data_IF_266283864681
#
_entry.id   IF_266283864681
#
_cell.length_a   1.000
_cell.length_b   1.000
_cell.length_c   1.000
_cell.angle_alpha   90.00
_cell.angle_beta   90.00
_cell.angle_gamma   90.00
#
_symmetry.space_group_name_H-M   'P 1'
#
loop_
_entity.id
_entity.type
_entity.pdbx_description
1 polymer ?
#
# COMPACT_ATOMS: atom_id res chain seq x y z
N UNK A 1 -17.88 -14.74 20.79
CA UNK A 1 -17.65 -13.91 21.04
C UNK A 1 -16.78 -12.47 20.20
N UNK A 2 -17.53 -11.67 19.52
CA UNK A 2 -16.57 -10.89 18.79
C UNK A 2 -16.45 -9.84 19.55
N UNK A 3 -14.72 -9.47 19.60
CA UNK A 3 -14.64 -8.30 20.65
C UNK A 3 -14.61 -7.15 19.55
N UNK A 4 -15.65 -6.64 19.22
CA UNK A 4 -15.59 -5.54 18.28
C UNK A 4 -16.00 -4.28 18.89
N UNK A 5 -14.99 -4.10 19.79
CA UNK A 5 -14.74 -2.49 20.02
C UNK A 5 -14.75 -1.53 18.86
N UNK A 6 -15.61 -0.52 19.45
CA UNK A 6 -15.76 0.49 17.84
C UNK A 6 -14.51 0.76 17.32
N UNK A 7 -14.24 0.31 16.43
CA UNK A 7 -13.11 0.35 15.68
C UNK A 7 -12.67 1.75 14.69
N UNK A 8 -13.93 2.52 14.58
CA UNK A 8 -13.98 3.99 13.98
C UNK A 8 -12.91 4.82 14.77
N UNK A 9 -12.92 5.15 15.77
CA UNK A 9 -12.13 5.81 16.46
C UNK A 9 -10.44 5.69 16.43
N UNK A 10 -10.30 4.40 15.85
CA UNK A 10 -9.02 3.94 15.62
C UNK A 10 -8.15 4.31 14.25
N UNK A 11 -8.71 5.36 14.01
CA UNK A 11 -8.22 6.09 12.11
C UNK A 11 -7.48 6.83 12.61
N UNK A 12 -5.93 6.81 12.37
CA UNK A 12 -5.18 8.02 12.19
C UNK A 12 -5.96 9.21 11.27
N UNK A 13 -5.52 10.13 12.11
CA UNK A 13 -6.10 11.46 11.28
C UNK A 13 -5.12 12.85 11.62
N UNK A 14 -4.08 12.25 12.15
CA UNK A 14 -3.05 13.56 12.75
C UNK A 14 -1.82 12.50 12.13
N UNK A 15 -0.43 13.81 12.50
CA UNK A 15 0.64 12.90 12.42
C UNK A 15 1.44 12.63 13.56
N UNK A 16 0.93 12.55 14.26
CA UNK A 16 1.07 11.95 15.81
C UNK A 16 0.43 10.30 15.72
N UNK A 17 -0.85 10.05 15.25
CA UNK A 17 -1.31 9.32 15.40
C UNK A 17 -0.71 7.87 14.19
N UNK A 18 0.11 8.85 13.14
CA UNK A 18 0.72 8.22 12.13
C UNK A 18 1.84 7.60 12.69
N UNK A 19 2.95 9.01 13.32
CA UNK A 19 4.17 8.02 14.04
C UNK A 19 3.77 6.93 15.31
N UNK A 20 2.70 7.08 15.87
CA UNK A 20 1.80 5.89 16.62
C UNK A 20 1.81 4.64 16.41
N UNK A 21 1.21 4.88 15.22
CA UNK A 21 0.36 3.74 14.60
C UNK A 21 0.83 3.23 13.26
N UNK A 22 1.73 3.64 12.62
CA UNK A 22 2.54 3.80 11.65
C UNK A 22 1.32 3.89 10.26
N UNK A 23 0.21 4.39 10.16
CA UNK A 23 -0.52 4.57 9.04
C UNK A 23 -1.32 5.83 8.94
N UNK A 24 -1.88 6.48 8.21
CA UNK A 24 -2.60 7.53 8.16
C UNK A 24 -4.26 7.80 6.76
N UNK A 25 -5.46 7.92 7.20
CA UNK A 25 -6.21 7.70 6.22
C UNK A 25 -6.41 8.93 5.80
N UNK A 26 -6.83 9.84 4.72
CA UNK A 26 -7.43 10.59 4.21
C UNK A 26 -8.72 10.01 3.18
N UNK A 27 -9.69 10.12 3.74
CA UNK A 27 -11.46 10.19 3.63
C UNK A 27 -11.71 10.91 2.37
N UNK A 28 -11.94 10.77 0.84
CA UNK A 28 -12.21 11.29 0.18
C UNK A 28 -11.19 12.32 -0.62
N UNK A 29 -9.51 11.21 -0.45
CA UNK A 29 -8.79 12.01 -1.11
C UNK A 29 -9.19 12.56 -3.00
N UNK A 30 -9.93 11.47 -3.11
CA UNK A 30 -10.34 11.76 -4.86
C UNK A 30 -11.85 11.92 -4.93
N UNK A 31 -11.91 12.87 -5.75
CA UNK A 31 -14.10 13.17 -6.59
C UNK A 31 -14.29 12.04 -6.75
N UNK A 32 -15.62 11.80 -6.88
CA UNK A 32 -16.54 10.71 -7.45
C UNK A 32 -16.28 10.81 -9.15
N UNK A 33 -15.95 11.69 -9.71
CA UNK A 33 -15.58 11.93 -10.87
C UNK A 33 -14.07 11.78 -11.13
N UNK A 34 -13.49 11.89 -10.78
CA UNK A 34 -12.18 11.39 -10.19
C UNK A 34 -11.90 10.16 -10.19
N UNK A 35 -12.29 9.37 -8.82
CA UNK A 35 -12.55 7.72 -9.18
C UNK A 35 -12.95 7.42 -10.44
N UNK A 36 -14.31 7.48 -10.83
CA UNK A 36 -14.38 7.49 -12.17
C UNK A 36 -13.65 7.17 -13.59
N UNK A 37 -13.04 8.20 -13.72
CA UNK A 37 -12.11 8.65 -14.62
C UNK A 37 -11.42 7.64 -14.23
N UNK A 38 -10.30 7.50 -13.35
CA UNK A 38 -9.54 6.30 -13.33
C UNK A 38 -9.66 5.08 -13.15
N UNK A 39 -10.83 4.74 -12.82
CA UNK A 39 -11.62 2.96 -13.22
C UNK A 39 -11.58 3.18 -14.85
N UNK A 40 -12.22 3.92 -15.65
CA UNK A 40 -11.98 3.98 -17.01
C UNK A 40 -10.29 3.74 -17.30
N UNK A 41 -9.41 5.12 -16.88
CA UNK A 41 -7.76 4.29 -17.29
C UNK A 41 -7.30 3.13 -17.04
N UNK A 42 -7.81 3.02 -15.81
CA UNK A 42 -7.39 1.15 -15.29
C UNK A 42 -7.94 0.18 -16.65
N UNK A 43 -8.77 0.42 -17.27
CA UNK A 43 -9.98 -0.66 -17.65
C UNK A 43 -9.20 -0.32 -18.37
N UNK A 44 -8.93 0.58 -19.57
CA UNK A 44 -7.93 0.50 -21.03
C UNK A 44 -6.73 -0.06 -20.71
N UNK A 45 -5.76 0.33 -19.45
CA UNK A 45 -4.58 -0.04 -19.23
C UNK A 45 -4.80 -1.67 -19.12
N UNK A 46 -5.77 -2.59 -18.29
CA UNK A 46 -5.53 -3.65 -18.06
C UNK A 46 -6.39 -4.58 -19.64
N UNK A 47 -7.03 -3.26 -20.73
CA UNK A 47 -7.52 -4.35 -21.82
C UNK A 47 -8.81 -4.76 -21.60
N UNK A 48 -9.37 -4.25 -20.26
CA UNK A 48 -11.22 -4.59 -19.99
C UNK A 48 -12.18 -3.95 -20.68
N UNK A 49 -13.30 -4.71 -20.59
CA UNK A 49 -14.32 -3.83 -21.14
C UNK A 49 -14.15 -2.53 -20.35
N UNK A 50 -14.91 -1.50 -20.92
CA UNK A 50 -15.48 -0.33 -19.64
C UNK A 50 -16.20 -0.03 -19.09
N UNK A 51 -16.43 -0.12 -17.78
CA UNK A 51 -17.14 0.01 -16.75
C UNK A 51 -17.02 -1.70 -16.01
N UNK A 52 -16.05 -2.50 -16.31
CA UNK A 52 -15.96 -3.49 -16.02
C UNK A 52 -15.68 -3.48 -14.43
N UNK A 53 -15.43 -2.48 -13.53
CA UNK A 53 -16.13 -2.17 -12.16
C UNK A 53 -17.69 -2.34 -11.36
N UNK A 54 -18.19 -2.41 -12.49
CA UNK A 54 -19.87 -2.45 -11.96
C UNK A 54 -20.60 -4.12 -12.31
N UNK A 55 -19.58 -4.86 -13.03
CA UNK A 55 -19.88 -5.88 -13.63
C UNK A 55 -19.65 -7.00 -11.99
N UNK A 56 -20.71 -8.00 -11.53
CA UNK A 56 -20.23 -9.02 -10.80
C UNK A 56 -19.15 -9.40 -11.55
N UNK A 57 -17.92 -10.03 -10.24
CA UNK A 57 -17.02 -10.91 -10.80
C UNK A 57 -17.09 -11.94 -10.47
N UNK A 58 -17.57 -12.51 -11.69
CA UNK A 58 -17.84 -13.74 -12.08
C UNK A 58 -16.60 -14.19 -12.16
N UNK A 59 -15.60 -13.91 -12.26
CA UNK A 59 -14.24 -14.84 -11.72
C UNK A 59 -13.24 -13.07 -11.31
N UNK A 60 -13.25 -13.55 -9.48
CA UNK A 60 -12.13 -12.81 -9.21
C UNK A 60 -10.70 -13.07 -9.82
N UNK A 61 -10.51 -12.93 -10.93
CA UNK A 61 -9.01 -12.66 -11.44
C UNK A 61 -8.45 -12.04 -10.47
N UNK A 62 -7.44 -11.68 -10.05
CA UNK A 62 -6.52 -11.06 -9.60
C UNK A 62 -5.39 -10.91 -10.60
N UNK A 63 -5.60 -9.37 -10.95
CA UNK A 63 -4.11 -9.05 -12.06
C UNK A 63 -3.86 -7.74 -11.16
N UNK A 64 -2.30 -7.45 -11.46
CA UNK A 64 -1.44 -6.72 -11.16
C UNK A 64 -0.42 -6.32 -12.18
N UNK A 65 -0.42 -4.91 -12.23
CA UNK A 65 0.62 -4.62 -12.96
C UNK A 65 1.57 -3.60 -12.29
N UNK A 66 2.69 -4.20 -11.81
CA UNK A 66 3.80 -3.80 -11.22
C UNK A 66 4.58 -2.96 -12.08
N UNK A 67 4.87 -1.60 -11.37
CA UNK A 67 6.02 -0.55 -11.55
C UNK A 67 4.35 0.23 -12.96
N UNK A 68 2.98 -0.03 -12.69
CA UNK A 68 1.99 0.45 -13.53
C UNK A 68 1.96 2.01 -13.43
N UNK A 69 2.07 2.74 -12.41
CA UNK A 69 1.89 4.37 -12.56
C UNK A 69 2.78 5.13 -13.06
N UNK A 70 4.34 4.70 -12.64
CA UNK A 70 5.57 4.88 -13.66
C UNK A 70 5.17 4.57 -14.73
N UNK A 71 4.56 3.78 -15.32
CA UNK A 71 4.76 3.18 -16.87
C UNK A 71 3.61 4.01 -17.47
N UNK A 72 2.52 4.36 -17.28
CA UNK A 72 1.37 5.35 -17.43
C UNK A 72 1.33 6.94 -17.40
N UNK A 73 1.25 7.05 -18.38
CA UNK A 73 1.65 8.36 -18.08
C UNK A 73 0.16 9.05 -17.58
N UNK A 74 -1.18 8.21 -18.44
CA UNK A 74 -2.53 8.87 -17.81
C UNK A 74 -2.54 8.67 -16.28
N UNK A 75 -1.92 8.66 -15.43
CA UNK A 75 -1.67 8.05 -14.11
C UNK A 75 -0.67 9.13 -13.30
N UNK A 76 0.14 9.51 -14.13
CA UNK A 76 1.20 10.45 -13.12
C UNK A 76 0.48 11.53 -12.82
N UNK A 77 -0.40 12.32 -12.87
CA UNK A 77 -1.24 13.05 -12.32
C UNK A 77 -1.25 12.80 -10.82
N UNK A 78 -1.39 11.62 -10.38
CA UNK A 78 -1.73 10.91 -8.74
C UNK A 78 -0.12 11.25 -8.29
N UNK A 79 1.34 11.05 -8.71
CA UNK A 79 2.35 10.99 -8.49
C UNK A 79 2.86 12.66 -7.85
N UNK A 80 1.97 13.56 -8.36
CA UNK A 80 1.92 15.44 -8.17
C UNK A 80 0.97 15.76 -7.49
N UNK A 81 0.21 15.08 -7.23
CA UNK A 81 -0.98 15.42 -6.60
C UNK A 81 -0.69 16.49 -5.20
N UNK A 82 -0.96 17.97 -5.32
CA UNK A 82 -0.75 18.97 -4.36
C UNK A 82 -1.09 18.02 -2.83
N UNK A 83 -2.44 17.91 -2.70
CA UNK A 83 -3.14 17.08 -1.39
C UNK A 83 -1.82 16.30 -0.90
N UNK A 84 -1.65 15.52 -1.80
CA UNK A 84 -0.94 14.02 -1.54
C UNK A 84 0.60 14.52 -0.95
N UNK A 85 1.20 15.56 -1.71
CA UNK A 85 2.44 15.63 -1.55
C UNK A 85 2.83 16.36 -0.21
N UNK A 86 1.48 17.53 -0.06
CA UNK A 86 1.27 18.18 1.09
C UNK A 86 0.97 17.26 2.31
N UNK A 87 0.49 16.63 2.48
CA UNK A 87 0.13 15.74 3.19
C UNK A 87 1.57 14.18 3.56
N UNK A 88 2.11 13.93 2.58
CA UNK A 88 3.08 13.32 2.58
C UNK A 88 4.50 13.85 3.31
N UNK A 89 4.25 14.82 2.57
CA UNK A 89 5.89 16.21 3.57
C UNK A 89 5.46 16.32 4.63
N UNK A 90 4.16 16.34 5.33
CA UNK A 90 3.81 16.45 6.79
C UNK A 90 4.17 15.47 7.81
N UNK A 91 3.87 14.22 6.80
CA UNK A 91 3.87 12.80 7.62
C UNK A 91 5.36 12.46 7.52
N UNK A 92 5.80 12.72 6.86
CA UNK A 92 7.62 11.98 6.94
C UNK A 92 8.86 12.83 6.47
N UNK A 93 8.46 14.27 6.26
CA UNK A 93 9.55 15.32 6.37
C UNK A 93 9.60 16.27 5.14
N UNK A 94 9.54 17.14 4.61
CA UNK A 94 9.86 18.49 3.62
C UNK A 94 10.57 17.69 2.62
N UNK A 95 11.55 17.02 2.41
CA UNK A 95 12.50 16.69 1.37
C UNK A 95 12.31 15.26 1.26
N UNK A 96 10.95 15.12 0.16
CA UNK A 96 10.79 13.95 0.09
C UNK A 96 10.92 13.54 -1.65
N UNK A 97 10.98 12.20 -2.07
CA UNK A 97 11.47 11.36 -3.74
C UNK A 97 10.07 10.70 -4.28
N UNK A 98 9.92 10.54 -5.01
CA UNK A 98 9.27 9.15 -5.33
C UNK A 98 9.98 8.03 -5.76
N UNK A 99 9.99 6.95 -5.09
CA UNK A 99 11.07 6.05 -5.17
C UNK A 99 10.45 4.78 -6.11
N UNK A 100 9.85 5.14 -6.82
CA UNK A 100 9.25 4.44 -8.12
C UNK A 100 8.54 2.87 -7.70
N UNK A 101 7.95 2.93 -6.36
CA UNK A 101 7.51 1.64 -6.00
C UNK A 101 6.05 2.01 -6.06
N UNK A 102 5.26 1.88 -7.50
CA UNK A 102 3.74 1.92 -7.65
C UNK A 102 3.74 0.55 -8.48
N UNK A 103 2.04 0.35 -8.15
CA UNK A 103 1.46 -0.96 -8.78
C UNK A 103 -0.33 -0.26 -9.16
N UNK A 104 -0.97 -1.37 -9.94
CA UNK A 104 -2.11 -0.96 -9.97
C UNK A 104 -2.51 -2.54 -9.95
N UNK A 105 -3.78 -2.63 -8.95
CA UNK A 105 -4.39 -4.02 -8.21
C UNK A 105 -5.76 -4.12 -8.86
N UNK A 106 -6.09 -5.41 -9.72
CA UNK A 106 -7.43 -5.34 -9.50
C UNK A 106 -7.40 -7.04 -9.06
N UNK A 107 -8.63 -6.87 -7.69
CA UNK A 107 -9.11 -8.70 -7.39
C UNK A 107 -7.71 -9.06 -6.33
N UNK A 108 -6.71 -8.27 -5.75
CA UNK A 108 -5.75 -8.82 -5.23
C UNK A 108 -6.18 -9.21 -3.72
N UNK A 109 -5.76 -10.52 -3.79
CA UNK A 109 -7.06 -11.03 -2.48
C UNK A 109 -6.47 -11.10 -0.88
N UNK A 110 -6.99 -11.36 -0.02
CA UNK A 110 -6.39 -11.50 1.26
C UNK A 110 -5.29 -12.46 1.00
N UNK A 111 -4.27 -11.55 1.85
CA UNK A 111 -2.55 -11.93 1.67
C UNK A 111 -2.45 -11.90 3.18
N UNK A 112 -0.89 -12.71 2.71
CA UNK A 112 -0.26 -12.99 4.44
C UNK A 112 -0.21 -11.87 4.95
N UNK A 113 0.18 -11.74 6.48
CA UNK A 113 1.00 -10.96 7.40
C UNK A 113 2.60 -10.38 6.44
N UNK A 114 2.92 -9.36 6.10
CA UNK A 114 4.05 -8.48 5.72
C UNK A 114 4.33 -7.46 5.79
N UNK A 115 5.37 -7.18 5.77
CA UNK A 115 6.38 -5.82 5.30
C UNK A 115 6.60 -5.45 3.79
N UNK A 116 6.33 -4.45 3.59
CA UNK A 116 6.80 -3.90 2.12
C UNK A 116 8.37 -3.43 2.21
N UNK A 117 8.98 -3.20 3.09
CA UNK A 117 10.30 -2.99 3.23
C UNK A 117 11.58 -3.54 2.55
N UNK A 118 12.67 -3.32 2.14
CA UNK A 118 13.53 -4.42 1.62
C UNK A 118 13.66 -5.26 2.72
N UNK A 119 14.28 -4.78 3.53
CA UNK A 119 14.52 -5.23 5.17
C UNK A 119 13.01 -6.10 5.99
N UNK A 120 13.05 -6.99 5.84
CA UNK A 120 11.32 -7.78 6.12
C UNK A 120 11.47 -7.94 7.85
N UNK A 121 12.44 -8.62 7.64
CA UNK A 121 12.49 -8.64 9.69
C UNK A 121 12.52 -7.83 10.59
N UNK A 122 11.82 -7.62 11.40
CA UNK A 122 11.91 -6.53 12.57
C UNK A 122 13.32 -6.54 13.55
N UNK A 123 13.87 -5.41 12.98
CA UNK A 123 14.94 -4.77 13.63
C UNK A 123 16.34 -5.76 12.96
N UNK A 124 16.33 -5.96 11.89
CA UNK A 124 16.96 -6.76 11.08
C UNK A 124 17.02 -5.86 9.90
N UNK A 125 18.61 -5.40 9.68
CA UNK A 125 18.88 -4.91 8.36
C UNK A 125 19.10 -3.26 8.42
N UNK A 126 19.51 -2.44 7.19
CA UNK A 126 19.26 -0.96 7.15
C UNK A 126 18.24 -0.45 7.53
N UNK A 127 16.76 -1.13 7.18
CA UNK A 127 15.77 -0.31 7.37
C UNK A 127 15.40 0.09 8.79
N UNK A 128 15.89 -0.33 9.45
CA UNK A 128 15.78 -0.40 11.22
C UNK A 128 16.67 0.67 11.64
N UNK A 129 17.61 0.78 11.30
CA UNK A 129 18.84 2.00 11.70
C UNK A 129 18.35 3.48 11.10
N UNK A 130 18.17 3.85 12.50
CA UNK A 130 17.56 5.20 12.77
C UNK A 130 18.14 6.14 13.33
N UNK A 131 19.45 5.86 13.55
CA UNK A 131 20.32 6.03 14.53
C UNK A 131 20.98 7.49 13.08
N UNK A 132 21.09 7.58 12.45
CA UNK A 132 21.89 8.74 11.51
C UNK A 132 20.65 8.82 10.50
N UNK A 133 19.96 8.82 10.31
CA UNK A 133 18.59 9.02 9.52
C UNK A 133 17.11 8.60 10.04
N UNK A 134 16.01 9.02 9.95
CA UNK A 134 14.70 8.76 10.04
C UNK A 134 14.36 8.02 8.82
N UNK A 135 13.88 6.77 8.78
CA UNK A 135 13.19 6.18 7.76
C UNK A 135 12.70 6.46 6.72
N UNK A 136 11.18 7.00 7.18
CA UNK A 136 10.60 8.12 6.30
C UNK A 136 10.37 7.64 4.82
N UNK A 137 10.18 6.48 4.97
CA UNK A 137 9.46 5.17 3.84
C UNK A 137 8.30 5.41 3.75
N UNK A 138 7.14 5.78 2.58
CA UNK A 138 5.85 5.66 2.84
C UNK A 138 5.36 4.60 1.68
N UNK A 139 4.15 4.05 2.11
CA UNK A 139 3.18 3.28 0.87
C UNK A 139 2.08 4.44 0.98
N UNK A 140 1.78 4.22 -0.13
CA UNK A 140 0.24 5.42 -0.57
C UNK A 140 -0.70 4.12 -1.07
N UNK A 141 -1.76 4.13 -0.44
CA UNK A 141 -3.02 3.16 -1.68
C UNK A 141 -4.04 3.87 -1.56
N UNK A 142 -4.11 4.41 -2.87
CA UNK A 142 -5.67 4.98 -2.86
C UNK A 142 -6.42 3.52 -3.51
N UNK A 143 -7.81 3.27 -2.85
CA UNK A 143 -9.10 2.79 -3.24
C UNK A 143 -9.73 3.58 -3.90
N UNK A 144 -10.24 2.57 -5.28
CA UNK A 144 -11.15 2.92 -6.37
C UNK A 144 -12.76 2.03 -6.30
N UNK A 145 -12.72 1.24 -4.89
CA UNK A 145 -13.76 0.63 -5.00
C UNK A 145 -14.32 0.58 -3.82
N UNK A 146 -15.77 0.48 -3.09
CA UNK A 146 -16.61 0.06 -2.14
C UNK A 146 -15.98 -0.85 -1.45
N UNK A 147 -15.42 -0.95 0.17
CA UNK A 147 -16.02 -1.91 1.21
C UNK A 147 -17.47 -2.73 1.11
N UNK A 148 -18.49 -2.12 0.60
CA UNK A 148 -19.53 -3.06 1.24
C UNK A 148 -19.95 -3.59 -0.32
N UNK A 149 -18.82 -2.85 -1.53
CA UNK A 149 -19.42 -4.15 -2.47
C UNK A 149 -18.44 -5.19 -2.84
N UNK A 150 -17.21 -4.66 -2.64
CA UNK A 150 -15.80 -5.83 -2.74
C UNK A 150 -15.81 -6.50 -1.39
N UNK A 151 -16.16 -6.44 -0.17
CA UNK A 151 -15.75 -7.02 0.85
C UNK A 151 -14.21 -6.60 1.21
N UNK A 152 -13.29 -5.87 0.52
CA UNK A 152 -11.76 -5.74 0.32
C UNK A 152 -11.69 -4.45 1.81
N UNK A 153 -10.49 -5.07 2.59
CA UNK A 153 -9.96 -4.47 3.70
C UNK A 153 -8.62 -4.14 3.34
N UNK A 154 -7.82 -3.10 4.16
CA UNK A 154 -6.24 -3.41 4.62
C UNK A 154 -6.30 -3.89 6.19
N UNK A 155 -5.64 -4.71 6.64
CA UNK A 155 -5.34 -5.35 8.17
C UNK A 155 -3.93 -4.43 8.33
N UNK A 156 -4.21 -3.80 9.73
CA UNK A 156 -2.82 -3.50 10.02
C UNK A 156 -2.72 -3.87 11.22
N UNK A 157 -1.34 -4.16 11.61
CA UNK A 157 -1.19 -4.16 13.52
C UNK A 157 -0.37 -2.82 13.58
N UNK A 158 -0.89 -1.76 14.21
CA UNK A 158 -0.84 -0.49 14.38
C UNK A 158 0.78 -0.45 15.59
N UNK A 159 1.43 0.25 15.27
CA UNK A 159 2.73 0.36 15.73
C UNK A 159 3.92 -0.62 15.79
N UNK A 160 3.53 -1.86 14.82
CA UNK A 160 4.19 -2.45 14.28
C UNK A 160 5.89 -2.31 13.25
N UNK A 161 5.62 -1.27 13.05
CA UNK A 161 7.03 -0.66 12.36
C UNK A 161 8.08 0.00 13.45
N UNK A 162 7.63 0.18 14.97
CA UNK A 162 8.36 -0.05 16.08
C UNK A 162 8.50 -0.75 17.03
N UNK A 163 7.75 -1.89 17.35
CA UNK A 163 7.79 -2.72 18.20
C UNK A 163 7.10 -4.09 18.21
N UNK A 164 7.87 -4.94 17.81
CA UNK A 164 7.43 -7.09 17.72
C UNK A 164 8.36 -7.50 19.04
N UNK A 165 7.33 -8.40 19.68
CA UNK A 165 7.31 -9.10 20.45
C UNK A 165 7.65 -10.36 19.87
N UNK A 166 8.26 -11.20 20.46
CA UNK A 166 8.76 -12.71 20.22
C UNK A 166 7.53 -13.31 20.49
N UNK A 167 6.30 -13.48 20.80
CA UNK A 167 5.06 -14.11 21.02
C UNK A 167 4.31 -13.60 19.72
N UNK A 168 4.44 -12.05 19.41
CA UNK A 168 3.80 -11.18 17.93
C UNK A 168 4.50 -12.28 16.88
N UNK A 169 5.43 -12.18 16.68
CA UNK A 169 6.75 -12.88 15.51
C UNK A 169 6.23 -14.38 15.63
N UNK A 170 6.07 -15.03 16.55
CA UNK A 170 6.13 -16.68 16.34
C UNK A 170 4.27 -16.72 15.88
N UNK A 171 3.47 -16.04 16.24
CA UNK A 171 2.00 -15.94 15.81
C UNK A 171 1.74 -15.48 14.32
N UNK A 172 2.31 -14.57 13.80
CA UNK A 172 2.40 -14.07 12.42
C UNK A 172 3.05 -15.66 11.63
N UNK A 173 3.93 -15.80 12.23
CA UNK A 173 4.60 -16.82 10.99
C UNK A 173 3.72 -18.17 11.31
N UNK A 174 3.02 -18.69 12.19
CA UNK A 174 2.28 -19.72 12.42
C UNK A 174 1.16 -19.40 11.39
N UNK A 175 0.63 -18.44 11.58
CA UNK A 175 -0.73 -17.62 10.51
C UNK A 175 -0.43 -17.83 9.06
N UNK A 176 0.86 -17.46 8.82
CA UNK A 176 1.14 -17.32 7.53
C UNK A 176 1.48 -18.69 6.71
N UNK A 177 2.12 -19.15 7.47
CA UNK A 177 2.08 -20.34 7.68
C UNK A 177 0.56 -21.67 6.70
N UNK A 178 0.15 -21.45 8.19
CA UNK A 178 -1.52 -22.15 7.84
C UNK A 178 -2.30 -21.70 6.84
N UNK A 179 -1.80 -20.25 6.25
CA UNK A 179 -2.49 -19.30 5.21
C UNK A 179 -2.07 -20.34 3.90
N UNK A 180 -0.84 -20.22 3.69
CA UNK A 180 0.16 -20.88 2.64
C UNK A 180 -0.39 -22.45 2.57
N UNK A 181 -0.39 -23.31 4.01
CA UNK A 181 -1.27 -24.40 3.54
C UNK A 181 -2.67 -24.32 2.59
N UNK A 182 -3.67 -23.42 3.46
CA UNK A 182 -5.41 -23.45 3.10
C UNK A 182 -4.69 -22.80 1.55
N UNK A 183 -4.14 -21.82 1.16
CA UNK A 183 -4.02 -21.38 -0.11
C UNK A 183 -3.48 -22.51 -1.21
N UNK A 184 -2.75 -23.50 -1.15
CA UNK A 184 -2.53 -25.06 -1.86
C UNK A 184 -3.65 -25.60 -1.64
N UNK A 185 -4.46 -25.59 -0.65
CA UNK A 185 -5.75 -26.18 -0.77
C UNK A 185 -7.22 -25.41 -1.21
N UNK A 186 -6.68 -24.06 -2.03
CA UNK A 186 -7.91 -23.29 -2.27
C UNK A 186 -8.80 -22.85 -1.00
N UNK A 187 -8.54 -22.77 -0.04
CA UNK A 187 -9.37 -22.67 1.27
C UNK A 187 -8.88 -21.41 1.78
N UNK A 188 -8.05 -20.37 0.80
CA UNK A 188 -7.46 -18.92 1.83
C UNK A 188 -8.61 -18.10 1.89
N UNK A 189 -9.65 -18.05 1.56
CA UNK A 189 -11.22 -17.02 2.21
C UNK A 189 -11.52 -17.72 3.58
N UNK A 190 -11.25 -19.11 4.00
CA UNK A 190 -11.56 -19.51 5.08
C UNK A 190 -10.65 -19.07 6.19
N UNK A 191 -9.69 -18.69 6.03
CA UNK A 191 -8.28 -18.78 7.12
C UNK A 191 -8.43 -17.65 7.78
N UNK A 192 -8.94 -17.65 9.17
CA UNK A 192 -8.96 -16.01 9.77
C UNK A 192 -7.81 -15.24 9.96
N UNK A 193 -7.42 -14.11 10.53
CA UNK A 193 -6.94 -12.86 10.15
C UNK A 193 -7.46 -12.79 12.06
N UNK A 194 -6.86 -13.76 12.91
CA UNK A 194 -6.83 -13.60 14.43
C UNK A 194 -5.15 -13.21 14.84
N UNK A 195 -5.43 -12.47 15.73
CA UNK A 195 -3.97 -12.68 16.60
C UNK A 195 -4.58 -12.24 17.87
N UNK A 196 -4.45 -13.24 18.62
CA UNK A 196 -3.84 -13.21 20.62
C UNK A 196 -3.21 -11.95 21.03
N UNK A 197 -2.40 -11.78 20.51
CA UNK A 197 -1.01 -11.34 21.10
C UNK A 197 -1.21 -9.73 20.65
N UNK A 198 -1.79 -9.38 19.64
CA UNK A 198 -1.83 -7.97 19.46
C UNK A 198 -3.33 -7.98 18.54
N UNK A 199 -4.16 -6.47 19.09
CA UNK A 199 -5.57 -6.20 18.33
C UNK A 199 -4.58 -5.50 16.70
N UNK A 200 -5.52 -5.84 16.24
CA UNK A 200 -5.45 -5.35 14.30
C UNK A 200 -6.68 -4.49 14.40
N UNK A 201 -6.09 -3.85 12.96
CA UNK A 201 -7.24 -2.75 12.54
C UNK A 201 -7.62 -2.91 10.99
N UNK A 202 -8.86 -3.24 10.80
CA UNK A 202 -9.47 -3.91 9.58
C UNK A 202 -9.95 -2.33 8.82
N UNK A 203 -8.96 -1.54 7.43
CA UNK A 203 -9.64 -0.94 7.70
C UNK A 203 -10.45 -1.05 6.43
N UNK A 204 -11.57 -0.69 6.06
CA UNK A 204 -12.86 -0.52 5.80
C UNK A 204 -12.32 0.87 4.54
N UNK A 205 -12.47 1.20 3.48
CA UNK A 205 -12.06 2.28 2.54
C UNK A 205 -13.64 2.22 1.19
N UNK A 206 -13.93 3.84 1.30
CA UNK A 206 -14.74 4.12 0.36
C UNK A 206 -14.01 4.45 -0.92
N UNK A 207 -14.45 4.46 -2.11
CA UNK A 207 -13.95 5.04 -3.35
C UNK A 207 -13.45 6.51 -3.17
N UNK A 208 -12.26 6.67 -3.84
CA UNK A 208 -11.41 7.92 -3.70
C UNK A 208 -10.82 7.50 -2.37
N UNK A 209 -10.86 7.25 -0.83
CA UNK A 209 -10.01 6.97 -0.21
C UNK A 209 -8.73 6.65 -0.07
N UNK A 210 -7.80 7.52 0.68
CA UNK A 210 -6.43 7.11 0.30
C UNK A 210 -5.54 7.15 1.67
N UNK A 211 -4.90 5.63 1.78
CA UNK A 211 -4.01 5.55 2.88
C UNK A 211 -2.51 5.77 2.59
N UNK A 212 -2.02 5.94 3.82
CA UNK A 212 -0.53 6.52 4.25
C UNK A 212 -0.04 5.69 5.20
N UNK A 213 0.75 4.79 4.75
CA UNK A 213 1.42 4.02 5.71
C UNK A 213 3.11 3.37 5.58
N UNK A 214 3.67 3.24 6.88
CA UNK A 214 5.25 3.29 7.05
C UNK A 214 5.35 2.12 6.81
N UNK A 215 6.16 1.71 5.79
CA UNK A 215 6.19 0.54 4.67
C UNK A 215 6.82 -0.54 5.42
N UNK A 216 6.86 -0.60 6.87
CA UNK A 216 7.49 -1.28 7.88
C UNK A 216 6.38 -1.79 8.88
N UNK A 217 5.64 -1.05 8.47
CA UNK A 217 3.95 -1.55 9.56
C UNK A 217 3.60 -2.70 8.62
N UNK A 218 3.27 -4.32 9.90
CA UNK A 218 3.20 -5.09 9.36
C UNK A 218 1.65 -5.16 8.88
N UNK A 219 1.11 -5.45 7.83
CA UNK A 219 -0.25 -5.68 7.39
C UNK A 219 -0.33 -6.67 6.45
N UNK A 220 -1.80 -7.04 6.24
CA UNK A 220 -2.33 -8.20 5.14
C UNK A 220 -3.76 -7.47 4.36
N UNK A 221 -3.61 -8.05 3.02
CA UNK A 221 -4.95 -7.55 2.23
C UNK A 221 -5.67 -8.43 3.16
N UNK A 222 -7.19 -8.26 3.28
CA UNK A 222 -8.35 -8.82 3.98
C UNK A 222 -9.09 -9.49 3.04
N UNK A 223 -10.10 -10.72 3.21
CA UNK A 223 -9.98 -11.38 1.95
C UNK A 223 -11.74 -10.80 1.70
N UNK A 224 -11.79 -11.04 -0.01
CA UNK A 224 -12.31 -10.36 -0.61
C UNK A 224 -14.17 -11.39 -1.22
N UNK A 225 -14.83 -10.89 -0.06
CA UNK A 225 -16.02 -11.51 -0.72
C UNK A 225 -17.21 -11.25 -1.22
N UNK A 226 -17.18 -9.65 -1.31
CA UNK A 226 -18.40 -8.72 -2.11
C UNK A 226 -18.59 -9.20 -3.80
N UNK A 227 -19.54 -8.91 -4.20
CA UNK A 227 -20.35 -9.20 -5.46
C UNK A 227 -19.59 -8.29 -6.60
N UNK A 228 -18.86 -7.29 -6.03
CA UNK A 228 -18.10 -6.34 -7.18
C UNK A 228 -16.44 -6.48 -7.20
N UNK A 229 -15.43 -6.33 -8.42
CA UNK A 229 -13.91 -6.56 -8.24
C UNK A 229 -13.83 -5.40 -7.02
N UNK A 230 -12.41 -5.29 -6.63
CA UNK A 230 -11.57 -4.50 -6.34
C UNK A 230 -10.74 -3.38 -6.66
N UNK A 231 -10.80 -2.72 -6.98
CA UNK A 231 -9.46 -1.93 -7.83
C UNK A 231 -8.67 -0.77 -6.20
N UNK A 232 -7.18 -0.84 -6.63
CA UNK A 232 -6.55 0.55 -6.20
C UNK A 232 -5.34 0.81 -7.05
N UNK A 233 -4.96 1.42 -6.63
CA UNK A 233 -3.38 2.24 -7.55
C UNK A 233 -2.70 2.32 -5.89
N UNK A 234 -1.48 2.01 -6.24
CA UNK A 234 -0.32 2.21 -5.16
C UNK A 234 0.93 2.50 -5.55
N UNK A 235 1.44 3.54 -4.72
CA UNK A 235 2.91 4.30 -5.15
C UNK A 235 3.64 4.46 -3.42
N UNK A 236 4.67 5.30 -3.69
CA UNK A 236 5.47 5.30 -2.66
C UNK A 236 6.39 6.41 -2.74
N UNK A 237 6.60 6.95 -1.42
CA UNK A 237 7.54 8.32 -1.22
C UNK A 237 8.91 7.42 -0.06
N UNK A 238 9.63 8.89 -0.49
CA UNK A 238 10.33 8.43 0.88
C UNK A 238 11.27 9.71 1.26
N UNK A 239 11.58 9.89 2.37
CA UNK A 239 12.52 10.61 2.37
C UNK A 239 13.76 10.54 1.86
N UNK A 240 14.47 12.00 1.40
CA UNK A 240 15.58 11.70 0.50
C UNK A 240 16.74 11.32 1.61
N UNK A 241 16.84 10.40 1.39
CA UNK A 241 17.95 9.35 2.72
C UNK A 241 18.23 8.08 1.66
N UNK A 242 19.19 7.64 2.69
CA UNK A 242 19.92 6.28 2.09
C UNK A 242 18.41 5.04 2.95
N UNK A 243 17.40 5.02 3.18
CA UNK A 243 16.31 4.23 3.61
C UNK A 243 15.85 4.13 2.39
N UNK A 244 15.12 5.48 1.55
CA UNK A 244 14.74 5.45 0.79
C UNK A 244 15.28 5.23 -1.16
N UNK A 245 16.72 5.16 -0.81
CA UNK A 245 17.80 4.79 -2.15
C UNK A 245 17.33 3.17 -2.10
N UNK A 246 17.67 2.48 -0.65
CA UNK A 246 17.72 1.07 -0.07
C UNK A 246 15.90 0.53 -0.93
N UNK A 247 14.67 0.97 -0.71
CA UNK A 247 13.87 1.31 -0.92
C UNK A 247 13.83 0.49 -2.51
N UNK A 248 13.95 1.95 -3.23
CA UNK A 248 13.84 1.78 -4.38
C UNK A 248 14.82 0.27 -5.26
N UNK A 249 15.82 0.92 -4.81
CA UNK A 249 17.13 -0.46 -5.40
C UNK A 249 16.62 -1.67 -5.10
N UNK A 250 15.74 -2.01 -3.93
CA UNK A 250 15.10 -3.67 -3.79
C UNK A 250 14.39 -3.84 -4.63
N UNK A 251 13.34 -2.58 -5.12
CA UNK A 251 12.13 -2.87 -6.07
C UNK A 251 12.66 -2.68 -7.66
N UNK A 252 13.54 -1.78 -7.84
CA UNK A 252 14.08 -2.23 -9.45
C UNK A 252 14.97 -3.30 -9.70
N UNK A 253 15.15 -3.90 -8.34
CA UNK A 253 16.16 -5.04 -8.78
C UNK A 253 15.18 -6.75 -9.52
N UNK A 254 13.45 -6.42 -9.19
CA UNK A 254 12.79 -7.13 -9.60
C UNK A 254 12.56 -7.03 -11.26
N UNK A 255 12.25 -8.03 -12.11
CA UNK A 255 12.00 -8.30 -13.49
C UNK A 255 10.81 -7.71 -13.72
N UNK A 256 10.18 -7.34 -12.92
CA UNK A 256 8.59 -6.82 -13.20
C UNK A 256 8.62 -4.47 -13.18
N UNK A 257 9.63 -4.59 -12.55
CA UNK A 257 10.01 -3.05 -12.54
C UNK A 257 10.98 -2.77 -13.59
N UNK A 258 10.34 -1.24 -14.06
CA UNK A 258 11.10 -0.41 -15.43
C UNK A 258 12.35 -0.01 -14.37
N UNK A 259 13.93 -0.35 -14.92
CA UNK A 259 15.00 0.09 -14.49
C UNK A 259 14.96 1.48 -14.97
N UNK A 260 14.29 2.30 -15.63
CA UNK A 260 14.14 3.14 -16.27
C UNK A 260 13.29 4.27 -16.30
N UNK A 261 13.28 5.55 -15.61
CA UNK A 261 11.96 6.40 -15.51
C UNK A 261 11.59 6.79 -17.03
N UNK A 262 10.50 6.98 -17.82
CA UNK A 262 10.23 7.23 -18.48
C UNK A 262 10.91 9.03 -18.76
N UNK A 263 11.42 9.90 -19.64
CA UNK A 263 12.28 11.12 -19.88
C UNK A 263 11.11 11.72 -19.28
N UNK A 264 9.89 11.92 -20.25
CA UNK A 264 8.86 13.07 -19.99
C UNK A 264 8.91 12.67 -17.97
N UNK A 265 8.31 11.99 -17.65
CA UNK A 265 8.12 11.48 -16.30
C UNK A 265 9.48 12.41 -15.19
N UNK A 266 10.59 11.19 -15.55
CA UNK A 266 11.92 12.34 -15.22
C UNK A 266 12.09 13.78 -15.00
N UNK A 267 11.95 13.98 -15.79
CA UNK A 267 11.89 15.36 -16.63
C UNK A 267 11.37 16.44 -15.03
N UNK A 268 10.13 15.76 -15.46
CA UNK A 268 8.94 16.41 -14.24
C UNK A 268 9.23 16.03 -12.86
N UNK A 269 9.81 15.01 -12.64
CA UNK A 269 10.28 14.70 -11.14
C UNK A 269 11.41 15.50 -10.98
N UNK A 270 12.33 16.21 -11.75
CA UNK A 270 13.02 16.94 -11.37
C UNK A 270 12.81 18.30 -10.82
N UNK A 271 11.81 19.21 -12.05
CA UNK A 271 10.81 20.02 -11.82
C UNK A 271 10.73 20.32 -10.31
N UNK A 272 9.77 19.16 -10.19
CA UNK A 272 9.02 19.28 -8.86
C UNK A 272 9.31 18.63 -7.85
N UNK A 273 11.29 18.46 -7.35
CA UNK A 273 11.86 18.24 -6.67
C UNK A 273 11.73 16.80 -6.14
N UNK A 274 10.90 16.17 -7.21
CA UNK A 274 10.50 14.35 -6.37
C UNK A 274 11.54 13.26 -7.32
N UNK A 275 12.42 13.68 -8.08
CA UNK A 275 13.54 12.59 -8.46
C UNK A 275 14.39 11.98 -7.12
N UNK A 276 14.29 11.04 -7.27
CA UNK A 276 15.37 10.73 -6.14
C UNK A 276 16.75 10.32 -6.66
N UNK A 277 17.69 11.27 -5.89
CA UNK A 277 19.12 10.31 -6.83
C UNK A 277 19.13 9.19 -7.22
N UNK A 278 20.05 8.91 -8.22
CA UNK A 278 21.22 7.86 -8.42
C UNK A 278 21.97 7.85 -7.31
N UNK A 279 22.17 7.07 -6.56
CA UNK A 279 23.83 6.46 -6.21
C UNK A 279 24.39 5.39 -6.78
N UNK A 280 25.29 5.75 -7.38
CA UNK A 280 25.91 4.72 -7.80
C UNK A 280 26.08 3.50 -7.13
N UNK A 281 25.39 2.44 -7.27
CA UNK A 281 25.27 0.97 -6.93
C UNK A 281 26.22 0.14 -6.94
#
# INVERSE_FOLDING_TARGET
MEHNRNLSSLIPETKEAFKRDGFFLMKGFLATHEVSNYLSIIDDIMDLPKGSYKLPSTHKQTQTIADGVTKNSKLWPLIFNSKLLVTVRHLVGNDIRYTQHSDIHINLPGGRWHRDNAYREFGCGSDWQENAETYGVVRVAIYLSDYSNSGSSLLVLPGSHRQESSINRREYVFWNKLRSFARRRNVNGACPHIFLSRPYVRLKTHPGDCLIFDQRVMHAGGNLHGPLSKYAIYMSYGANNSHAANHRTFFLRRPTYSKTIPTALKNRLIDEQLLLPQHDL
#
